data_IF_372846848358
#
_entry.id   IF_372846848358
#
_cell.length_a   1.000
_cell.length_b   1.000
_cell.length_c   1.000
_cell.angle_alpha   90.00
_cell.angle_beta   90.00
_cell.angle_gamma   90.00
#
_symmetry.space_group_name_H-M   'P 1'
#
loop_
_entity.id
_entity.type
_entity.pdbx_description
1 polymer ?
#
# COMPACT_ATOMS: atom_id res chain seq x y z
N UNK A 1 6.98 -42.04 -18.18
CA UNK A 1 6.78 -40.38 -17.69
C UNK A 1 7.22 -40.85 -16.09
N UNK A 2 6.47 -41.84 -15.36
CA UNK A 2 6.25 -42.01 -14.24
C UNK A 2 7.66 -42.44 -13.47
N UNK A 3 8.55 -42.79 -14.03
CA UNK A 3 10.04 -43.01 -13.69
C UNK A 3 10.85 -41.90 -12.86
N UNK A 4 10.58 -40.45 -13.15
CA UNK A 4 11.17 -39.45 -13.05
C UNK A 4 10.69 -38.90 -11.72
N UNK A 5 9.17 -39.60 -11.38
CA UNK A 5 8.77 -38.45 -9.74
C UNK A 5 9.33 -39.34 -8.60
N UNK A 6 10.32 -38.39 -8.07
CA UNK A 6 11.25 -38.66 -6.80
C UNK A 6 10.73 -38.22 -5.69
N UNK A 7 9.19 -37.34 -6.00
CA UNK A 7 8.51 -37.18 -4.82
C UNK A 7 7.24 -36.19 -5.24
N UNK A 8 6.32 -36.43 -4.24
CA UNK A 8 5.02 -36.15 -4.33
C UNK A 8 5.15 -34.37 -4.61
N UNK A 9 5.95 -33.63 -4.17
CA UNK A 9 6.18 -32.56 -5.05
C UNK A 9 6.36 -32.13 -6.22
N UNK A 10 6.87 -33.24 -6.56
CA UNK A 10 7.24 -32.81 -8.22
C UNK A 10 5.66 -33.09 -9.09
N UNK A 11 4.79 -33.61 -8.24
CA UNK A 11 3.92 -33.83 -8.92
C UNK A 11 2.51 -32.49 -8.34
N UNK A 12 2.75 -32.22 -7.10
CA UNK A 12 1.92 -31.13 -6.55
C UNK A 12 2.99 -30.47 -5.98
N UNK A 13 3.73 -29.36 -7.00
CA UNK A 13 4.48 -28.55 -6.12
C UNK A 13 3.80 -27.32 -4.88
N UNK A 14 2.61 -27.07 -5.43
CA UNK A 14 2.14 -26.46 -4.38
C UNK A 14 2.04 -26.59 -2.48
N UNK A 15 2.41 -28.03 -2.58
CA UNK A 15 2.29 -28.75 -1.53
C UNK A 15 3.52 -28.48 -0.45
N UNK A 16 4.52 -27.46 -1.13
CA UNK A 16 5.85 -26.84 -1.02
C UNK A 16 5.36 -25.73 0.14
N UNK A 17 4.05 -24.98 0.00
CA UNK A 17 3.25 -23.98 0.69
C UNK A 17 2.83 -24.21 2.24
N UNK A 18 2.77 -25.55 2.48
CA UNK A 18 2.32 -25.85 3.75
C UNK A 18 3.45 -25.78 4.88
N UNK A 19 5.02 -26.04 4.97
CA UNK A 19 5.95 -25.50 5.77
C UNK A 19 5.68 -24.09 6.23
N UNK A 20 5.12 -23.18 5.38
CA UNK A 20 5.75 -21.77 5.69
C UNK A 20 4.09 -21.76 6.73
N UNK A 21 3.44 -22.25 7.28
CA UNK A 21 2.41 -22.32 8.38
C UNK A 21 3.20 -22.29 9.84
N UNK A 22 4.50 -23.34 9.10
CA UNK A 22 5.37 -22.50 11.04
C UNK A 22 5.47 -21.45 11.30
N UNK A 23 5.08 -20.08 9.95
CA UNK A 23 5.71 -19.07 10.81
C UNK A 23 4.77 -18.24 11.52
N UNK A 24 3.30 -19.01 11.88
CA UNK A 24 2.80 -18.33 12.84
C UNK A 24 2.99 -19.12 14.08
N UNK A 25 3.92 -19.74 14.52
CA UNK A 25 4.93 -20.06 15.56
C UNK A 25 5.78 -19.59 15.96
N UNK A 26 6.49 -18.81 14.91
CA UNK A 26 7.85 -18.10 15.28
C UNK A 26 7.41 -16.36 15.47
N UNK A 27 7.07 -16.00 17.01
CA UNK A 27 6.91 -15.05 17.88
C UNK A 27 7.25 -13.58 16.84
N UNK A 28 8.61 -14.21 16.84
CA UNK A 28 9.67 -12.81 16.01
C UNK A 28 8.88 -12.53 15.01
N UNK A 29 8.27 -12.95 14.30
CA UNK A 29 7.80 -12.64 12.76
C UNK A 29 6.58 -12.02 12.98
N UNK A 30 5.61 -12.20 13.79
CA UNK A 30 4.29 -11.57 14.19
C UNK A 30 4.82 -10.35 15.05
N UNK A 31 5.72 -10.21 16.08
CA UNK A 31 6.20 -9.05 16.72
C UNK A 31 6.59 -8.22 15.50
N UNK A 32 7.33 -8.05 14.51
CA UNK A 32 7.28 -6.99 13.48
C UNK A 32 6.92 -6.74 12.76
N UNK A 33 5.66 -7.57 12.17
CA UNK A 33 4.15 -7.10 12.16
C UNK A 33 3.30 -6.35 12.63
N UNK A 34 3.01 -6.26 14.09
CA UNK A 34 3.18 -6.06 15.13
C UNK A 34 3.23 -4.67 15.09
N UNK A 35 4.64 -4.44 15.22
CA UNK A 35 5.59 -3.38 15.66
C UNK A 35 4.95 -2.09 14.07
N UNK A 36 4.59 -2.66 13.33
CA UNK A 36 4.64 -2.41 11.87
C UNK A 36 3.41 -1.66 11.78
N UNK A 37 2.05 -2.75 12.60
CA UNK A 37 0.81 -2.36 12.07
C UNK A 37 1.05 -1.12 13.56
N UNK A 38 1.42 -1.37 14.76
CA UNK A 38 1.24 0.30 15.03
C UNK A 38 1.62 1.38 14.81
N UNK A 39 3.10 1.06 14.20
CA UNK A 39 3.18 2.39 13.89
C UNK A 39 2.94 3.08 12.63
N UNK A 40 1.74 1.91 12.13
CA UNK A 40 0.68 2.67 10.66
C UNK A 40 -0.16 2.85 11.55
N UNK A 41 -0.97 2.57 12.16
CA UNK A 41 -1.96 3.22 13.32
C UNK A 41 -1.39 4.45 13.66
N UNK A 42 -0.07 4.53 14.68
CA UNK A 42 0.00 5.75 14.64
C UNK A 42 0.47 6.73 13.91
N UNK A 43 0.83 6.84 12.63
CA UNK A 43 1.21 7.27 11.44
C UNK A 43 -0.38 8.18 10.97
N UNK A 44 -1.39 7.13 10.78
CA UNK A 44 -3.19 7.50 10.30
C UNK A 44 -3.45 8.07 11.17
N UNK A 45 -3.14 8.05 12.95
CA UNK A 45 -3.77 8.90 13.94
C UNK A 45 -3.16 10.48 13.79
N UNK A 46 -1.82 10.59 13.15
CA UNK A 46 -1.60 12.07 13.33
C UNK A 46 -1.27 12.95 11.90
N UNK A 47 -1.32 12.35 10.57
CA UNK A 47 -1.44 12.72 9.53
C UNK A 47 -2.99 12.39 9.07
N UNK A 48 -4.10 12.07 9.63
CA UNK A 48 -5.46 12.09 9.21
C UNK A 48 -6.11 12.57 10.10
N UNK A 49 -5.75 13.47 11.49
CA UNK A 49 -6.47 14.45 11.97
C UNK A 49 -7.28 15.25 11.75
N UNK A 50 -8.82 14.73 12.08
CA UNK A 50 -9.84 16.23 10.97
C UNK A 50 -9.47 17.52 11.26
N UNK A 51 -9.32 18.03 10.38
CA UNK A 51 -8.99 19.22 9.98
C UNK A 51 -10.42 20.26 11.42
N UNK A 52 -9.87 20.74 12.34
CA UNK A 52 -10.63 21.52 12.90
C UNK A 52 -11.89 22.35 12.35
N UNK A 53 -12.97 21.73 12.40
CA UNK A 53 -14.22 22.71 11.30
C UNK A 53 -14.12 23.92 11.89
N UNK A 54 -13.57 24.43 13.34
CA UNK A 54 -13.98 25.82 13.71
C UNK A 54 -12.80 26.50 12.76
N UNK A 55 -12.41 26.39 12.03
CA UNK A 55 -11.00 27.41 11.17
C UNK A 55 -12.26 27.18 9.85
N UNK A 56 -13.59 26.14 9.19
CA UNK A 56 -14.64 26.70 8.23
C UNK A 56 -15.20 27.53 8.76
N UNK A 57 -15.23 28.66 10.13
CA UNK A 57 -16.45 29.31 10.54
C UNK A 57 -16.66 30.34 9.32
N UNK A 58 -15.96 30.35 8.24
CA UNK A 58 -16.51 31.32 7.04
C UNK A 58 -17.73 30.80 6.89
N UNK A 59 -18.70 30.98 7.67
CA UNK A 59 -19.91 30.73 7.48
C UNK A 59 -20.35 30.82 5.68
N UNK A 60 -20.57 30.12 5.29
CA UNK A 60 -21.21 30.12 3.74
C UNK A 60 -22.40 29.86 3.67
N UNK A 61 -23.05 31.22 4.76
CA UNK A 61 -24.21 32.05 4.22
C UNK A 61 -24.41 31.47 2.68
N UNK A 62 -25.49 30.46 2.51
CA UNK A 62 -25.71 30.21 1.42
C UNK A 62 -26.68 31.93 0.94
N UNK A 63 -26.24 31.86 -0.14
CA UNK A 63 -27.33 33.27 -0.47
C UNK A 63 -28.72 33.15 -0.07
N UNK A 64 -28.89 33.84 0.48
CA UNK A 64 -29.97 34.07 1.03
C UNK A 64 -31.41 33.71 0.02
N UNK A 65 -30.98 34.07 -1.38
CA UNK A 65 -32.42 33.73 -2.42
C UNK A 65 -32.40 32.27 -2.41
N UNK A 66 -32.49 30.98 -1.65
CA UNK A 66 -32.86 30.11 -1.40
C UNK A 66 -33.40 29.53 -0.47
N UNK A 67 -33.34 30.39 0.82
CA UNK A 67 -33.90 29.99 1.49
C UNK A 67 -35.11 30.86 1.69
N UNK A 68 -35.43 31.95 0.54
CA UNK A 68 -36.94 32.81 0.66
C UNK A 68 -37.46 31.99 -0.57
N UNK A 69 -36.99 31.01 -1.28
CA UNK A 69 -37.81 29.94 -1.91
C UNK A 69 -38.89 28.97 -1.24
N UNK A 70 -38.14 28.54 -0.70
CA UNK A 70 -38.77 27.80 0.87
C UNK A 70 -40.09 28.77 1.67
N UNK A 71 -39.47 29.34 2.05
CA UNK A 71 -40.79 29.98 3.01
C UNK A 71 -42.23 30.40 1.91
N UNK A 72 -42.32 30.78 0.90
CA UNK A 72 -43.37 31.04 0.13
C UNK A 72 -44.88 29.67 -0.65
N UNK A 73 -44.35 28.91 0.01
CA UNK A 73 -45.27 27.84 -0.73
C UNK A 73 -46.14 27.65 0.44
N UNK A 74 -46.87 28.43 0.94
CA UNK A 74 -47.57 28.10 2.55
C UNK A 74 -48.02 29.83 2.60
N UNK A 75 -48.91 30.43 2.19
CA UNK A 75 -50.01 30.95 2.28
C UNK A 75 -50.36 31.70 1.13
N UNK A 76 -51.93 31.34 0.90
CA UNK A 76 -52.47 31.95 0.13
C UNK A 76 -53.13 33.77 0.27
N UNK A 77 -53.74 34.15 -0.61
CA UNK A 77 -54.22 35.68 -0.18
C UNK A 77 -53.55 36.86 -0.41
N UNK A 78 -53.80 37.13 -2.04
CA UNK A 78 -54.59 38.47 -2.71
C UNK A 78 -53.69 39.81 -2.20
N UNK A 79 -53.82 40.78 -2.89
CA UNK A 79 -52.48 41.44 -3.87
C UNK A 79 -52.96 42.96 -3.56
N UNK A 80 -51.78 44.12 -4.25
CA UNK A 80 -52.11 45.46 -4.73
C UNK A 80 -51.46 46.34 -3.67
N UNK A 81 -50.32 46.64 -4.27
CA UNK A 81 -49.79 48.33 -3.80
C UNK A 81 -47.90 48.04 -4.00
N UNK A 82 -48.08 48.55 -5.45
CA UNK A 82 -47.37 49.98 -5.66
C UNK A 82 -46.21 50.81 -4.52
N UNK A 83 -45.20 50.23 -4.92
CA UNK A 83 -44.08 51.63 -4.40
C UNK A 83 -42.68 51.47 -5.44
N UNK A 84 -42.92 51.92 -6.60
CA UNK A 84 -41.70 52.63 -7.43
C UNK A 84 -40.66 53.34 -6.72
N UNK A 85 -39.53 52.75 -6.28
CA UNK A 85 -38.23 53.31 -6.09
C UNK A 85 -37.22 53.08 -6.48
N UNK A 86 -37.16 54.35 -7.66
CA UNK A 86 -35.85 54.82 -8.06
C UNK A 86 -34.71 54.94 -6.98
N UNK A 87 -34.02 54.36 -7.53
CA UNK A 87 -32.38 54.70 -6.77
C UNK A 87 -31.13 55.21 -7.67
N UNK A 88 -30.83 56.38 -7.02
CA UNK A 88 -30.04 57.55 -7.95
C UNK A 88 -28.74 56.35 -8.00
N UNK A 89 -28.41 56.40 -9.95
CA UNK A 89 -26.99 56.27 -10.67
C UNK A 89 -26.01 57.04 -9.62
N UNK A 90 -25.25 56.64 -8.95
CA UNK A 90 -23.79 57.17 -8.59
C UNK A 90 -22.67 57.13 -9.19
N UNK A 91 -22.33 58.13 -10.22
CA UNK A 91 -21.20 58.32 -11.44
C UNK A 91 -19.95 57.09 -10.96
N UNK A 92 -19.42 56.25 -11.76
CA UNK A 92 -18.12 56.01 -12.07
C UNK A 92 -17.44 56.99 -12.66
N UNK A 93 -16.46 56.95 -11.39
CA UNK A 93 -15.45 57.48 -11.80
C UNK A 93 -13.94 57.74 -10.56
N UNK A 94 -13.40 56.32 -10.68
CA UNK A 94 -11.85 56.71 -10.85
C UNK A 94 -11.21 55.13 -10.99
N UNK A 95 -10.82 54.87 -12.52
CA UNK A 95 -9.99 54.11 -12.95
C UNK A 95 -8.54 55.10 -12.98
N UNK A 96 -7.69 53.78 -13.47
CA UNK A 96 -6.41 54.14 -13.25
C UNK A 96 -5.30 54.49 -11.61
N UNK A 97 -5.26 53.66 -11.09
CA UNK A 97 -3.85 53.68 -10.09
C UNK A 97 -3.36 52.29 -10.30
N UNK A 98 -2.73 51.76 -11.21
CA UNK A 98 -1.65 50.60 -10.64
C UNK A 98 -2.25 49.30 -10.29
N UNK A 99 -2.71 48.39 -11.36
CA UNK A 99 -3.08 46.96 -11.35
C UNK A 99 -1.35 46.55 -11.65
N UNK A 100 -0.44 46.49 -10.66
CA UNK A 100 0.22 45.33 -10.24
C UNK A 100 -0.33 44.71 -9.60
N UNK A 101 -0.67 43.80 -10.98
CA UNK A 101 -1.27 42.49 -11.01
C UNK A 101 -1.41 41.84 -9.23
N UNK A 102 -1.83 41.81 -8.17
CA UNK A 102 -1.74 40.94 -7.25
C UNK A 102 -1.67 39.23 -7.92
N UNK A 103 -0.60 38.21 -7.32
CA UNK A 103 -0.10 37.16 -8.11
C UNK A 103 -1.88 36.38 -7.77
N UNK A 104 -2.35 36.29 -6.92
CA UNK A 104 -3.81 36.38 -7.25
C UNK A 104 -4.66 36.01 -8.06
N UNK A 105 -4.63 37.18 -8.81
CA UNK A 105 -5.66 37.38 -9.96
C UNK A 105 -4.83 36.68 -10.98
N UNK A 106 -3.40 36.59 -11.36
CA UNK A 106 -3.01 35.89 -12.33
C UNK A 106 -3.27 34.20 -12.09
N UNK A 107 -3.75 33.56 -11.18
CA UNK A 107 -4.11 32.83 -10.91
C UNK A 107 -5.32 32.00 -10.93
N UNK A 108 -6.49 33.17 -11.06
CA UNK A 108 -7.56 33.17 -10.79
C UNK A 108 -8.70 32.68 -12.34
N UNK A 109 -7.36 32.84 -13.31
CA UNK A 109 -8.01 32.14 -14.62
C UNK A 109 -7.40 30.22 -14.59
N UNK A 110 -6.87 30.00 -13.85
CA UNK A 110 -6.04 28.72 -13.72
C UNK A 110 -7.64 27.67 -13.68
N UNK A 111 -7.21 26.59 -14.02
CA UNK A 111 -8.47 25.44 -13.83
C UNK A 111 -8.46 24.79 -12.25
N UNK A 112 -9.59 24.80 -11.90
CA UNK A 112 -9.60 24.25 -10.42
C UNK A 112 -8.83 22.90 -9.85
N UNK A 113 -8.64 22.42 -10.45
CA UNK A 113 -7.41 22.15 -10.25
C UNK A 113 -6.27 22.61 -9.43
N UNK A 114 -6.12 23.71 -9.81
CA UNK A 114 -5.18 24.05 -9.10
C UNK A 114 -5.24 24.91 -8.20
N UNK A 115 -6.36 25.29 -7.45
CA UNK A 115 -7.21 25.60 -6.51
C UNK A 115 -7.50 24.14 -5.10
N UNK A 116 -7.58 22.96 -5.96
CA UNK A 116 -7.65 21.51 -5.32
C UNK A 116 -6.35 21.09 -5.10
N UNK A 117 -5.17 20.89 -5.94
CA UNK A 117 -3.85 21.22 -5.43
C UNK A 117 -2.91 22.11 -4.58
N UNK A 118 -4.05 23.25 -4.34
CA UNK A 118 -3.38 24.09 -3.36
C UNK A 118 -4.79 23.79 -1.67
N UNK A 119 -5.72 23.24 -1.85
CA UNK A 119 -6.48 22.46 -1.10
C UNK A 119 -5.72 21.21 -0.19
N UNK A 120 -4.81 21.19 0.47
CA UNK A 120 -4.18 20.78 1.75
C UNK A 120 -4.15 19.66 2.07
N UNK A 121 -4.16 18.64 1.29
CA UNK A 121 -4.03 17.14 1.01
C UNK A 121 -2.93 16.11 0.31
N UNK A 122 -2.60 16.93 -0.26
CA UNK A 122 -1.51 16.44 -1.08
C UNK A 122 -0.08 15.96 -0.71
N UNK A 123 0.31 17.27 0.15
CA UNK A 123 1.47 16.50 0.96
C UNK A 123 0.99 15.47 2.17
N UNK A 124 0.06 15.73 2.90
CA UNK A 124 0.57 14.37 4.23
C UNK A 124 -0.38 13.65 3.40
N UNK A 125 -1.03 13.24 2.26
CA UNK A 125 -0.50 11.85 1.48
C UNK A 125 0.70 11.30 0.84
N UNK A 126 1.67 12.16 0.35
CA UNK A 126 3.23 11.95 0.49
C UNK A 126 3.56 11.79 1.53
N UNK A 127 3.24 11.98 2.59
CA UNK A 127 4.34 11.55 3.62
C UNK A 127 3.53 10.24 4.36
N UNK A 128 2.60 10.05 4.34
CA UNK A 128 1.86 9.03 4.46
C UNK A 128 2.23 7.75 3.87
N UNK A 129 2.12 7.79 2.48
CA UNK A 129 2.30 6.46 1.24
C UNK A 129 3.94 6.62 1.77
N UNK A 130 4.83 7.31 1.66
CA UNK A 130 6.03 7.40 1.96
C UNK A 130 6.44 6.90 3.36
N UNK A 131 5.89 7.06 4.50
CA UNK A 131 6.01 6.27 5.84
C UNK A 131 5.24 4.63 5.91
N UNK A 132 4.05 4.44 5.26
CA UNK A 132 3.70 2.80 3.99
C UNK A 132 4.65 2.22 3.71
N UNK A 133 5.55 3.13 2.82
CA UNK A 133 6.71 2.35 2.17
C UNK A 133 7.85 1.78 3.24
N UNK A 134 8.25 2.98 3.72
CA UNK A 134 9.09 2.72 4.72
C UNK A 134 9.21 1.93 6.20
N UNK A 135 7.96 1.81 6.49
CA UNK A 135 7.08 0.98 7.03
C UNK A 135 7.44 -0.71 6.82
N UNK A 136 6.61 -0.78 5.56
CA UNK A 136 6.19 -2.27 5.13
C UNK A 136 7.40 -2.68 4.73
N UNK A 137 7.77 -2.61 3.47
CA UNK A 137 9.10 -2.67 2.85
C UNK A 137 10.10 -3.34 3.96
N UNK A 138 10.75 -3.23 4.91
CA UNK A 138 11.57 -4.17 5.01
C UNK A 138 10.76 -5.67 5.57
N UNK A 139 9.48 -5.25 6.14
CA UNK A 139 8.39 -6.32 7.09
C UNK A 139 8.33 -7.30 5.88
N UNK A 140 7.67 -6.65 4.58
CA UNK A 140 7.87 -7.61 3.50
C UNK A 140 9.14 -8.72 2.88
N UNK A 141 10.15 -8.08 3.00
CA UNK A 141 11.21 -8.17 2.65
C UNK A 141 11.65 -9.65 3.24
N UNK A 142 11.75 -9.58 4.94
CA UNK A 142 12.18 -10.04 6.08
C UNK A 142 11.01 -11.47 6.15
N UNK A 143 9.57 -11.06 6.07
CA UNK A 143 8.94 -12.35 6.17
C UNK A 143 8.89 -13.12 4.91
N UNK A 144 8.49 -12.28 3.82
CA UNK A 144 8.96 -13.17 2.24
C UNK A 144 10.06 -14.31 2.31
N UNK A 145 11.34 -13.35 2.27
CA UNK A 145 12.57 -14.26 3.00
C UNK A 145 12.17 -15.75 3.38
N UNK A 146 11.89 -15.17 5.47
CA UNK A 146 11.51 -16.67 5.77
C UNK A 146 10.23 -17.69 5.62
N UNK A 147 9.62 -16.92 4.46
CA UNK A 147 8.77 -18.10 3.87
C UNK A 147 8.89 -18.70 2.43
N UNK A 148 9.98 -18.08 1.76
CA UNK A 148 10.64 -18.88 0.86
C UNK A 148 11.54 -19.69 1.28
N UNK A 149 12.54 -19.29 2.22
CA UNK A 149 13.34 -20.79 2.91
C UNK A 149 12.43 -21.78 3.13
N UNK A 150 11.52 -21.52 3.94
CA UNK A 150 10.35 -22.75 4.59
C UNK A 150 9.94 -23.14 3.42
N UNK A 151 9.80 -22.85 2.30
CA UNK A 151 9.63 -23.47 1.01
C UNK A 151 10.17 -24.27 0.48
N UNK A 152 11.53 -23.74 0.71
CA UNK A 152 12.84 -24.54 0.15
C UNK A 152 13.04 -25.58 0.84
N UNK A 153 12.25 -25.84 2.11
CA UNK A 153 12.28 -27.51 2.90
C UNK A 153 13.51 -26.82 4.10
N UNK A 154 14.06 -25.51 4.37
CA UNK A 154 15.22 -25.14 4.77
C UNK A 154 14.37 -24.92 6.37
N UNK A 155 15.39 -24.68 7.47
CA UNK A 155 14.89 -24.22 8.68
C UNK A 155 14.91 -22.38 8.60
N UNK A 156 14.11 -22.37 9.49
CA UNK A 156 13.90 -20.74 9.61
C UNK A 156 15.03 -19.83 9.48
N UNK A 157 15.76 -18.65 8.94
CA UNK A 157 16.39 -18.55 9.23
C UNK A 157 16.83 -17.33 10.34
N UNK A 158 18.00 -16.99 10.63
CA UNK A 158 18.42 -16.34 11.93
C UNK A 158 17.70 -15.01 11.74
N UNK A 159 16.76 -14.29 12.25
CA UNK A 159 16.07 -12.85 12.34
C UNK A 159 17.09 -11.51 12.12
N UNK A 160 18.40 -11.96 13.31
CA UNK A 160 19.72 -11.23 12.92
C UNK A 160 20.32 -11.06 11.53
N UNK A 161 20.67 -11.89 11.21
CA UNK A 161 21.38 -12.57 9.86
C UNK A 161 20.54 -11.43 8.38
N UNK A 162 19.06 -11.53 8.81
CA UNK A 162 18.41 -11.61 7.39
C UNK A 162 18.03 -10.27 8.12
N UNK A 163 17.92 -9.18 9.29
CA UNK A 163 17.68 -8.38 9.02
C UNK A 163 18.76 -7.32 8.75
N UNK A 164 20.28 -7.79 8.93
CA UNK A 164 21.47 -7.27 8.04
C UNK A 164 21.07 -7.16 6.79
N UNK A 165 20.53 -8.48 5.96
CA UNK A 165 20.52 -8.66 4.38
C UNK A 165 19.47 -7.65 3.82
N UNK A 166 18.33 -7.50 4.82
CA UNK A 166 17.06 -6.65 4.16
C UNK A 166 17.61 -5.29 4.66
N UNK A 167 18.07 -4.75 5.42
CA UNK A 167 19.03 -3.19 5.54
C UNK A 167 19.96 -2.85 4.13
N UNK A 168 20.71 -3.60 3.38
CA UNK A 168 21.62 -3.42 2.96
C UNK A 168 20.99 -3.51 1.25
N UNK A 169 19.49 -4.20 1.67
CA UNK A 169 18.83 -4.52 0.11
C UNK A 169 17.55 -3.09 0.24
N UNK A 170 17.60 -2.77 1.44
CA UNK A 170 16.19 -1.58 2.12
C UNK A 170 16.09 -0.45 0.99
N UNK A 171 17.08 0.19 0.39
CA UNK A 171 17.46 1.44 -0.44
C UNK A 171 17.15 1.08 -1.83
N UNK A 172 17.05 0.09 -2.37
CA UNK A 172 16.77 -0.33 -3.86
C UNK A 172 15.54 -0.85 -3.88
N UNK A 173 14.93 -1.81 -2.98
CA UNK A 173 14.00 -2.14 -2.52
C UNK A 173 12.74 -1.03 -2.21
N UNK A 174 12.80 0.16 -1.57
CA UNK A 174 11.79 1.00 -1.80
C UNK A 174 11.58 1.87 -3.01
N UNK A 175 12.94 1.57 -4.31
CA UNK A 175 12.88 2.18 -5.45
C UNK A 175 11.30 1.43 -6.21
N UNK A 176 11.32 -0.23 -5.91
CA UNK A 176 10.60 -0.83 -6.70
C UNK A 176 9.07 -0.46 -6.68
N UNK A 177 8.22 -0.15 -5.70
CA UNK A 177 6.90 0.42 -5.75
C UNK A 177 7.08 1.83 -6.78
N UNK A 178 8.28 2.47 -6.39
CA UNK A 178 7.93 3.76 -7.11
C UNK A 178 8.11 4.14 -8.68
N UNK A 179 8.81 3.23 -9.12
CA UNK A 179 8.82 3.10 -10.69
C UNK A 179 7.58 3.05 -11.24
N UNK A 180 7.16 2.28 -10.89
CA UNK A 180 5.16 2.27 -11.45
C UNK A 180 4.90 3.33 -11.46
N UNK A 181 4.79 4.25 -10.27
CA UNK A 181 3.96 4.99 -10.18
C UNK A 181 4.85 6.45 -10.90
N UNK A 182 5.74 6.43 -10.46
CA UNK A 182 6.60 7.08 -11.81
C UNK A 182 6.46 7.59 -13.38
N UNK A 183 6.15 5.89 -13.74
CA UNK A 183 5.59 6.05 -14.89
C UNK A 183 4.35 6.21 -15.46
N UNK A 184 3.54 6.07 -14.19
CA UNK A 184 2.11 6.07 -14.35
C UNK A 184 2.08 8.14 -14.63
N UNK A 185 2.52 8.52 -13.57
CA UNK A 185 2.83 10.04 -13.61
C UNK A 185 3.53 10.59 -14.87
N UNK A 186 4.49 9.89 -15.55
CA UNK A 186 4.97 10.61 -16.82
C UNK A 186 3.88 10.64 -17.88
N UNK A 187 2.75 9.38 -17.79
CA UNK A 187 1.49 9.07 -18.95
C UNK A 187 0.62 10.04 -18.73
N UNK A 188 0.41 10.58 -17.08
CA UNK A 188 -0.25 11.03 -16.91
C UNK A 188 -0.29 12.76 -17.28
N UNK A 189 1.34 13.44 -17.08
CA UNK A 189 1.86 14.53 -17.55
C UNK A 189 1.63 14.45 -18.66
N UNK A 190 2.04 13.45 -19.73
CA UNK A 190 1.77 13.43 -21.26
C UNK A 190 0.32 13.49 -21.28
N UNK A 191 -0.64 13.17 -21.08
CA UNK A 191 -1.98 12.95 -21.40
C UNK A 191 -2.83 14.53 -21.00
N UNK A 192 -1.82 15.38 -19.78
CA UNK A 192 -2.25 16.28 -19.63
C UNK A 192 -1.63 17.85 -20.76
N UNK A 193 -0.21 17.81 -21.11
CA UNK A 193 0.08 18.22 -22.12
C UNK A 193 -0.18 18.36 -23.40
N UNK A 194 -0.88 16.85 -23.78
CA UNK A 194 -1.78 16.90 -24.48
C UNK A 194 -3.30 17.98 -24.56
N UNK A 195 -4.01 17.70 -23.54
CA UNK A 195 -5.08 18.36 -23.55
C UNK A 195 -4.88 20.20 -23.52
N UNK A 196 -3.30 20.28 -23.24
CA UNK A 196 -3.26 21.95 -22.90
C UNK A 196 -4.31 22.96 -24.43
N UNK A 197 -4.02 22.41 -25.47
CA UNK A 197 -4.95 23.13 -26.83
C UNK A 197 -6.08 23.16 -26.66
N UNK A 198 -6.70 22.10 -25.94
CA UNK A 198 -8.24 22.39 -25.90
C UNK A 198 -8.51 22.85 -24.71
N UNK A 199 -7.79 23.39 -23.93
CA UNK A 199 -8.13 24.22 -22.40
C UNK A 199 -8.13 25.43 -22.92
N UNK A 200 -7.43 26.46 -24.44
CA UNK A 200 -7.30 27.75 -24.93
C UNK A 200 -8.26 27.66 -25.74
N UNK A 201 -8.33 26.65 -26.48
CA UNK A 201 -9.66 26.46 -28.24
C UNK A 201 -11.05 25.95 -27.66
N UNK A 202 -12.09 26.69 -27.49
CA UNK A 202 -13.63 26.11 -27.30
C UNK A 202 -13.39 25.21 -28.16
N UNK A 203 -13.33 24.46 -28.80
CA UNK A 203 -13.57 23.51 -30.30
C UNK A 203 -13.94 22.24 -29.65
N UNK A 204 -15.32 21.82 -29.71
CA UNK A 204 -15.42 20.37 -29.41
C UNK A 204 -14.69 19.13 -30.26
N UNK A 205 -15.00 19.09 -31.29
CA UNK A 205 -14.03 18.25 -32.27
C UNK A 205 -12.45 18.31 -31.81
N UNK A 206 -11.80 19.27 -31.05
CA UNK A 206 -10.42 19.28 -30.30
C UNK A 206 -10.92 18.34 -29.00
N UNK A 207 -11.26 18.76 -28.10
CA UNK A 207 -11.49 17.87 -27.38
C UNK A 207 -11.78 16.16 -27.50
N UNK A 208 -12.74 16.06 -28.50
CA UNK A 208 -12.74 14.40 -29.02
C UNK A 208 -11.44 14.01 -29.65
N UNK A 209 -10.82 14.25 -30.49
CA UNK A 209 -9.62 14.18 -30.77
C UNK A 209 -8.46 14.02 -29.88
N UNK A 210 -7.83 14.92 -28.85
CA UNK A 210 -7.24 14.98 -28.09
C UNK A 210 -7.83 13.75 -26.87
N UNK A 211 -9.28 13.47 -26.43
CA UNK A 211 -9.55 12.48 -25.73
C UNK A 211 -9.11 11.26 -26.25
N UNK A 212 -9.56 10.69 -27.84
CA UNK A 212 -9.25 9.50 -28.31
C UNK A 212 -7.65 9.48 -28.15
N UNK A 213 -6.59 10.41 -28.31
CA UNK A 213 -5.58 10.02 -28.15
C UNK A 213 -4.97 9.40 -26.69
N UNK A 214 -5.27 10.92 -25.84
CA UNK A 214 -5.20 10.14 -24.07
C UNK A 214 -5.60 9.03 -23.79
N UNK A 215 -6.74 8.13 -24.68
CA UNK A 215 -7.56 7.20 -24.13
C UNK A 215 -5.94 5.83 -24.91
N UNK A 216 -5.91 6.57 -25.54
CA UNK A 216 -4.58 4.84 -26.25
C UNK A 216 -3.17 5.70 -25.21
N UNK A 217 -3.18 6.63 -24.77
CA UNK A 217 -1.77 6.89 -24.19
C UNK A 217 -2.30 6.52 -22.55
N UNK A 218 -3.13 6.42 -22.06
CA UNK A 218 -3.73 5.63 -20.87
C UNK A 218 -4.18 4.29 -20.51
N UNK A 219 -4.04 3.28 -21.54
CA UNK A 219 -4.65 2.31 -21.72
C UNK A 219 -3.15 1.83 -21.20
N UNK A 220 -2.00 1.65 -21.88
CA UNK A 220 -0.82 1.16 -21.03
C UNK A 220 -0.90 1.59 -19.30
N UNK A 221 -0.79 2.98 -19.31
CA UNK A 221 -0.34 3.60 -17.99
C UNK A 221 -1.73 2.39 -16.83
N UNK A 222 -3.28 2.29 -17.54
CA UNK A 222 -3.63 1.30 -16.60
C UNK A 222 -3.32 0.15 -16.88
N UNK A 223 -2.72 -0.58 -17.53
CA UNK A 223 -2.60 -1.89 -17.31
C UNK A 223 -1.17 -1.84 -16.20
N UNK A 224 -0.10 -0.94 -16.56
CA UNK A 224 0.97 -0.82 -15.76
C UNK A 224 0.59 -1.10 -14.27
N UNK A 225 -0.24 -0.10 -13.79
CA UNK A 225 -0.90 0.55 -12.72
C UNK A 225 -1.32 -0.57 -12.03
N UNK A 226 -2.23 -1.46 -12.59
CA UNK A 226 -3.11 -2.58 -12.24
C UNK A 226 -2.20 -3.65 -12.22
N UNK A 227 -1.32 -4.05 -13.39
CA UNK A 227 -0.16 -4.84 -13.05
C UNK A 227 0.66 -4.98 -11.67
N UNK A 228 1.02 -3.66 -11.47
CA UNK A 228 1.99 -3.05 -10.42
C UNK A 228 0.77 -3.59 -9.42
N UNK A 229 0.24 -4.07 -8.62
CA UNK A 229 -0.55 -4.68 -7.92
C UNK A 229 -0.31 -6.17 -7.36
N UNK A 230 0.55 -6.41 -8.61
CA UNK A 230 0.82 -7.75 -8.13
C UNK A 230 1.85 -8.15 -8.70
N UNK A 231 2.83 -7.30 -9.77
CA UNK A 231 4.21 -7.13 -9.78
C UNK A 231 4.96 -6.50 -8.85
N UNK A 232 4.69 -5.80 -8.00
CA UNK A 232 5.45 -5.10 -7.06
C UNK A 232 5.12 -5.75 -5.69
N UNK A 233 4.76 -6.96 -5.34
CA UNK A 233 4.83 -7.66 -4.22
C UNK A 233 5.49 -8.85 -4.53
N UNK A 234 5.59 -9.28 -5.62
CA UNK A 234 6.24 -10.26 -6.43
C UNK A 234 7.86 -9.79 -6.73
N UNK A 235 7.86 -8.72 -6.97
CA UNK A 235 9.09 -7.90 -7.01
C UNK A 235 10.26 -7.86 -5.80
N UNK A 236 9.41 -7.26 -4.69
CA UNK A 236 9.51 -7.71 -3.32
C UNK A 236 10.03 -8.96 -3.28
N UNK A 237 9.36 -10.21 -3.22
CA UNK A 237 10.04 -11.03 -2.79
C UNK A 237 11.46 -11.61 -3.68
N UNK A 238 11.12 -11.22 -4.81
CA UNK A 238 12.81 -11.22 -5.80
C UNK A 238 13.81 -10.93 -5.21
N UNK A 239 13.49 -9.47 -5.05
CA UNK A 239 15.10 -8.47 -4.47
C UNK A 239 15.00 -8.85 -2.93
N UNK A 240 15.04 -10.41 -2.22
CA UNK A 240 15.51 -11.01 -1.09
C UNK A 240 15.77 -12.50 -1.46
N UNK A 241 15.18 -12.75 -2.27
CA UNK A 241 15.55 -14.09 -2.55
C UNK A 241 16.51 -14.11 -4.21
N UNK A 242 16.75 -13.48 -4.70
CA UNK A 242 17.71 -13.32 -5.66
C UNK A 242 19.49 -12.67 -5.30
N UNK A 243 20.77 -13.31 -5.86
CA UNK A 243 22.14 -13.03 -6.19
C UNK A 243 22.04 -11.35 -5.94
N UNK A 244 21.60 -10.69 -7.20
CA UNK A 244 21.97 -9.22 -7.56
C UNK A 244 20.26 -8.89 -7.92
N UNK A 245 20.33 -7.87 -6.65
CA UNK A 245 18.40 -7.37 -6.43
C UNK A 245 18.79 -6.54 -7.64
N UNK A 246 17.87 -6.23 -8.76
CA UNK A 246 17.90 -5.32 -9.67
C UNK A 246 16.68 -4.65 -9.10
N UNK A 247 15.96 -3.64 -9.36
CA UNK A 247 14.52 -2.83 -8.58
C UNK A 247 13.80 -3.06 -9.83
N UNK A 248 14.47 -2.41 -11.14
CA UNK A 248 13.76 -3.29 -12.98
C UNK A 248 13.63 -4.43 -12.66
N UNK A 249 14.98 -5.42 -12.94
CA UNK A 249 15.02 -6.73 -13.43
C UNK A 249 13.89 -7.47 -11.87
N UNK A 250 13.91 -7.31 -11.14
CA UNK A 250 12.49 -7.84 -9.97
C UNK A 250 11.45 -7.44 -10.22
N UNK A 251 11.13 -6.00 -10.49
CA UNK A 251 9.66 -5.78 -11.06
C UNK A 251 9.34 -6.44 -12.53
N UNK A 252 10.11 -6.61 -13.43
CA UNK A 252 10.10 -7.35 -14.78
C UNK A 252 9.58 -8.63 -14.56
N UNK A 253 10.16 -9.50 -13.40
CA UNK A 253 9.98 -10.79 -13.32
C UNK A 253 8.61 -10.69 -12.50
N UNK A 254 8.40 -9.97 -11.90
CA UNK A 254 6.78 -9.83 -11.46
C UNK A 254 5.75 -9.86 -12.27
N UNK A 255 6.04 -8.66 -13.28
CA UNK A 255 5.08 -8.59 -14.56
C UNK A 255 5.08 -9.85 -15.96
N UNK A 256 6.33 -10.49 -15.78
CA UNK A 256 6.79 -11.69 -16.43
C UNK A 256 5.58 -12.71 -16.16
N UNK A 257 5.59 -13.06 -14.70
CA UNK A 257 4.29 -13.75 -13.85
C UNK A 257 3.21 -14.03 -14.11
N UNK A 258 2.58 -12.30 -14.15
CA UNK A 258 1.23 -12.23 -14.33
C UNK A 258 1.03 -11.93 -15.60
N UNK A 259 1.99 -11.97 -16.94
CA UNK A 259 1.51 -11.79 -18.09
C UNK A 259 1.87 -13.27 -18.76
N UNK A 260 2.98 -14.07 -18.50
CA UNK A 260 3.35 -15.02 -18.96
C UNK A 260 2.50 -16.61 -18.44
N UNK A 261 2.18 -16.37 -17.10
CA UNK A 261 2.17 -17.58 -16.04
C UNK A 261 0.88 -17.34 -15.04
N UNK A 262 -0.71 -16.60 -15.70
CA UNK A 262 -1.69 -16.04 -15.29
C UNK A 262 -2.23 -17.31 -14.62
N UNK A 263 -2.36 -18.76 -15.06
CA UNK A 263 -3.05 -19.56 -14.43
C UNK A 263 -2.00 -20.26 -13.25
N UNK A 264 -0.87 -20.14 -13.22
CA UNK A 264 0.18 -20.54 -12.11
C UNK A 264 0.19 -19.57 -10.94
N UNK A 265 -0.03 -18.59 -11.34
CA UNK A 265 -0.59 -17.49 -10.04
C UNK A 265 -1.61 -17.49 -10.02
N UNK A 266 -2.33 -17.67 -10.19
CA UNK A 266 -3.86 -17.98 -9.94
C UNK A 266 -4.08 -19.17 -8.58
N UNK A 267 -3.57 -19.93 -9.48
CA UNK A 267 -3.60 -21.32 -8.62
C UNK A 267 -2.70 -21.63 -7.24
N UNK A 268 -1.24 -20.61 -7.74
CA UNK A 268 -0.51 -20.29 -5.82
C UNK A 268 -1.58 -19.36 -4.78
N UNK A 269 -2.05 -18.37 -5.47
CA UNK A 269 -3.32 -17.77 -4.64
C UNK A 269 -4.18 -17.86 -3.76
N UNK A 270 -4.73 -19.06 -4.72
CA UNK A 270 -6.26 -19.98 -4.26
C UNK A 270 -5.51 -20.75 -3.41
N UNK A 271 -4.30 -21.90 -3.37
CA UNK A 271 -3.74 -22.23 -2.69
C UNK A 271 -3.42 -21.46 -1.11
N UNK A 272 -2.63 -20.62 -1.25
CA UNK A 272 -2.60 -19.34 -0.52
C UNK A 272 -3.82 -19.06 0.24
N UNK A 273 -4.50 -18.76 -0.47
CA UNK A 273 -5.93 -18.01 0.06
C UNK A 273 -6.62 -18.95 1.12
N UNK A 274 -6.52 -20.13 0.52
CA UNK A 274 -7.45 -21.61 1.52
C UNK A 274 -6.72 -21.77 2.74
N UNK A 275 -5.24 -21.76 2.40
CA UNK A 275 -4.17 -22.08 4.06
C UNK A 275 -4.96 -20.56 4.65
N UNK A 276 -4.24 -19.49 4.33
CA UNK A 276 -4.94 -18.09 4.95
C UNK A 276 -6.44 -18.43 6.07
N UNK A 277 -7.42 -19.04 5.32
CA UNK A 277 -8.51 -19.33 5.86
C UNK A 277 -8.51 -20.71 6.46
N UNK A 278 -8.04 -21.32 6.75
CA UNK A 278 -7.88 -22.42 7.32
C UNK A 278 -7.41 -21.52 9.07
N UNK A 279 -5.86 -21.04 8.26
CA UNK A 279 -5.68 -20.00 9.73
C UNK A 279 -6.22 -19.83 10.63
N UNK A 280 -6.81 -18.58 9.86
CA UNK A 280 -7.98 -18.04 10.19
C UNK A 280 -8.76 -18.17 10.98
N UNK A 281 -9.80 -19.53 10.75
CA UNK A 281 -10.66 -20.22 11.13
C UNK A 281 -10.32 -20.67 12.77
N UNK A 282 -8.89 -21.59 12.66
CA UNK A 282 -7.89 -21.98 13.63
C UNK A 282 -7.91 -20.84 15.14
N UNK A 283 -7.23 -20.04 14.38
CA UNK A 283 -6.71 -18.29 14.91
C UNK A 283 -8.49 -17.99 15.70
N UNK A 284 -8.84 -17.68 15.01
CA UNK A 284 -10.40 -17.27 15.30
C UNK A 284 -10.79 -17.86 16.72
N UNK A 285 -10.52 -19.39 16.35
CA UNK A 285 -11.37 -20.38 17.81
C UNK A 285 -10.34 -19.65 19.33
N UNK A 286 -8.91 -19.21 19.19
CA UNK A 286 -8.09 -19.31 19.89
C UNK A 286 -8.60 -17.55 20.72
N UNK A 287 -8.90 -16.79 19.69
CA UNK A 287 -9.24 -15.62 19.74
C UNK A 287 -10.85 -15.51 20.56
N UNK A 288 -11.75 -16.15 20.42
CA UNK A 288 -13.22 -16.16 20.65
C UNK A 288 -12.65 -17.00 22.32
N UNK A 289 -11.81 -17.86 22.15
CA UNK A 289 -11.56 -17.88 23.89
C UNK A 289 -10.99 -17.37 24.61
N UNK A 290 -10.23 -16.70 23.74
CA UNK A 290 -9.31 -15.40 24.75
C UNK A 290 -10.32 -14.31 25.29
N UNK A 291 -11.28 -13.97 24.53
CA UNK A 291 -12.54 -13.19 24.50
C UNK A 291 -13.04 -13.21 25.76
N UNK A 292 -13.71 -14.61 26.09
CA UNK A 292 -14.68 -15.39 26.29
C UNK A 292 -13.63 -15.60 27.88
N UNK A 293 -12.86 -15.77 27.84
CA UNK A 293 -12.27 -15.25 29.47
C UNK A 293 -11.28 -13.83 29.76
N UNK A 294 -11.12 -13.47 28.97
CA UNK A 294 -10.77 -11.68 29.35
C UNK A 294 -12.32 -11.12 29.56
N UNK A 295 -13.88 -11.44 28.98
CA UNK A 295 -14.83 -11.13 29.72
C UNK A 295 -15.51 -11.43 30.86
N UNK A 296 -15.18 -12.74 31.47
CA UNK A 296 -15.28 -13.44 32.67
C UNK A 296 -14.23 -12.42 33.87
N UNK A 297 -12.82 -12.30 33.22
CA UNK A 297 -12.48 -12.14 34.01
C UNK A 297 -12.90 -10.39 34.63
N UNK A 298 -12.59 -9.71 33.49
CA UNK A 298 -13.60 -8.46 33.59
C UNK A 298 -14.45 -8.07 34.14
N UNK A 299 -15.54 -8.76 34.07
CA UNK A 299 -16.76 -9.08 35.25
C UNK A 299 -16.81 -9.46 36.59
N UNK A 300 -15.71 -10.53 37.11
CA UNK A 300 -15.37 -10.82 38.22
C UNK A 300 -14.90 -10.14 39.38
N UNK A 301 -13.66 -9.12 38.31
CA UNK A 301 -12.27 -8.39 39.02
C UNK A 301 -12.32 -6.96 38.80
N UNK A 302 -12.94 -6.52 37.74
CA UNK A 302 -12.98 -4.99 37.89
C UNK A 302 -14.28 -4.86 36.40
N UNK A 303 -15.19 -4.14 36.67
CA UNK A 303 -16.07 -4.23 35.30
C UNK A 303 -15.63 -2.20 34.72
N UNK A 304 -14.71 -2.19 34.55
CA UNK A 304 -14.24 -1.38 33.33
C UNK A 304 -14.20 -1.87 31.80
N UNK A 305 -15.01 -0.97 31.29
CA UNK A 305 -15.51 -0.94 30.13
C UNK A 305 -14.25 -0.82 29.10
N UNK A 306 -13.29 0.46 29.57
CA UNK A 306 -11.91 0.37 28.75
C UNK A 306 -11.37 -0.70 28.74
N UNK A 307 -10.68 -1.42 30.18
CA UNK A 307 -10.09 -2.64 30.24
C UNK A 307 -10.61 -3.71 29.00
N UNK A 308 -12.15 -4.12 28.88
CA UNK A 308 -12.65 -4.91 28.34
C UNK A 308 -12.36 -4.31 26.61
N UNK A 309 -12.62 -3.47 26.22
CA UNK A 309 -12.28 -3.00 25.36
C UNK A 309 -11.04 -2.83 24.70
N UNK A 310 -9.77 -2.31 25.33
CA UNK A 310 -8.62 -2.66 24.88
C UNK A 310 -8.57 -3.64 24.92
N UNK A 311 -8.51 -4.94 26.12
CA UNK A 311 -8.36 -6.23 25.20
C UNK A 311 -8.77 -6.76 24.11
N UNK A 312 -9.55 -6.72 23.74
CA UNK A 312 -10.55 -6.66 22.21
C UNK A 312 -9.82 -6.42 21.26
N UNK A 313 -9.34 -5.20 21.01
CA UNK A 313 -8.49 -4.11 20.61
C UNK A 313 -7.11 -5.31 20.04
N UNK A 314 -6.61 -5.19 21.15
CA UNK A 314 -5.47 -6.02 21.01
C UNK A 314 -5.43 -7.23 20.46
N UNK A 315 -6.32 -8.07 21.21
CA UNK A 315 -6.25 -9.63 20.33
C UNK A 315 -6.51 -9.80 19.03
N UNK A 316 -7.34 -8.82 18.58
CA UNK A 316 -8.17 -8.60 17.28
C UNK A 316 -6.71 -8.38 16.23
N UNK A 317 -5.88 -7.35 17.02
CA UNK A 317 -4.33 -6.76 16.24
C UNK A 317 -3.62 -7.89 16.37
N UNK A 318 -3.60 -8.84 17.37
CA UNK A 318 -2.32 -9.54 17.16
C UNK A 318 -3.16 -11.09 16.26
N UNK A 319 -4.14 -11.32 16.30
CA UNK A 319 -5.05 -11.70 15.10
C UNK A 319 -4.60 -11.46 13.96
N UNK A 320 -4.95 -10.22 13.54
CA UNK A 320 -4.76 -9.52 12.17
C UNK A 320 -2.92 -9.68 11.60
N UNK A 321 -2.15 -9.43 12.87
CA UNK A 321 -1.13 -9.55 12.93
C UNK A 321 -0.58 -10.71 11.84
N UNK A 322 -1.21 -12.19 12.59
CA UNK A 322 -0.94 -12.77 12.54
C UNK A 322 -1.19 -13.63 10.88
N UNK A 323 -2.42 -13.37 10.46
CA UNK A 323 -2.32 -13.62 9.15
C UNK A 323 -1.80 -12.58 8.01
N UNK A 324 -1.46 -11.45 8.36
CA UNK A 324 -0.61 -10.74 7.86
C UNK A 324 0.67 -11.72 7.35
N UNK A 325 1.24 -11.70 8.76
CA UNK A 325 2.60 -12.65 8.56
C UNK A 325 2.38 -13.92 7.88
N UNK A 326 1.51 -14.51 7.91
CA UNK A 326 1.31 -15.66 6.92
C UNK A 326 1.17 -15.35 5.21
N UNK A 327 0.35 -14.05 5.35
CA UNK A 327 0.27 -13.79 3.31
C UNK A 327 1.29 -13.72 3.30
N UNK A 328 2.07 -12.90 3.98
CA UNK A 328 3.70 -11.88 3.29
C UNK A 328 4.25 -13.50 3.28
N UNK A 329 4.43 -14.49 4.34
CA UNK A 329 5.13 -15.34 3.87
C UNK A 329 5.23 -16.97 2.99
N UNK A 330 3.62 -16.72 2.42
CA UNK A 330 3.12 -17.53 1.61
C UNK A 330 3.46 -16.66 0.26
N UNK A 331 3.82 -15.51 0.07
CA UNK A 331 3.97 -14.44 -1.54
C UNK A 331 5.42 -14.90 -1.33
N UNK A 332 6.24 -14.61 -0.33
CA UNK A 332 7.76 -15.52 -0.68
C UNK A 332 7.87 -16.48 -1.26
N UNK A 333 6.99 -17.52 -0.60
CA UNK A 333 6.88 -18.95 -1.18
C UNK A 333 6.41 -20.03 -2.55
N UNK A 334 4.97 -18.97 -2.48
CA UNK A 334 4.20 -18.43 -4.34
C UNK A 334 5.46 -18.14 -5.19
N UNK A 335 5.87 -16.83 -4.59
CA UNK A 335 7.63 -16.42 -5.65
C UNK A 335 8.10 -17.89 -5.68
N UNK A 336 9.23 -18.71 -5.04
CA UNK A 336 9.85 -19.69 -5.27
C UNK A 336 9.26 -20.37 -6.64
N UNK A 337 8.29 -20.67 -5.76
CA UNK A 337 7.35 -21.47 -6.80
C UNK A 337 7.38 -21.25 -8.31
N UNK A 338 6.61 -19.80 -8.75
CA UNK A 338 6.80 -19.33 -9.87
C UNK A 338 7.91 -19.37 -10.60
N UNK A 339 9.30 -18.89 -9.41
CA UNK A 339 10.58 -19.19 -10.39
C UNK A 339 10.75 -20.76 -10.57
N UNK A 340 10.10 -21.52 -10.12
CA UNK A 340 10.30 -22.99 -10.33
C UNK A 340 10.10 -22.95 -12.08
N UNK A 341 8.52 -22.91 -12.24
CA UNK A 341 7.49 -22.88 -13.40
C UNK A 341 8.32 -22.50 -14.52
N UNK A 342 8.74 -20.73 -14.15
CA UNK A 342 9.09 -20.01 -14.97
C UNK A 342 10.66 -20.10 -15.65
N UNK A 343 12.04 -20.59 -14.74
CA UNK A 343 12.92 -20.24 -15.27
C UNK A 343 13.93 -22.31 -15.20
N UNK A 344 12.62 -22.85 -14.60
CA UNK A 344 13.79 -24.59 -14.33
C UNK A 344 14.54 -24.55 -13.47
N UNK A 345 14.47 -23.61 -12.11
CA UNK A 345 15.50 -23.42 -11.32
C UNK A 345 14.44 -24.12 -10.22
N UNK A 346 15.35 -25.22 -9.70
CA UNK A 346 14.83 -26.18 -8.20
C UNK A 346 14.38 -24.83 -7.15
N UNK A 347 13.78 -25.23 -6.58
CA UNK A 347 13.06 -24.41 -5.30
C UNK A 347 14.24 -24.57 -3.92
N UNK A 348 15.00 -25.25 -4.16
CA UNK A 348 16.32 -25.82 -3.26
C UNK A 348 17.13 -24.93 -3.68
N UNK A 349 17.22 -24.20 -4.86
CA UNK A 349 18.87 -23.22 -5.28
C UNK A 349 18.12 -21.85 -5.18
N UNK A 350 17.66 -21.61 -3.95
CA UNK A 350 17.23 -20.64 -3.05
C UNK A 350 18.44 -20.02 -2.25
N UNK A 351 19.31 -18.49 -3.57
CA UNK A 351 20.41 -18.26 -2.48
C UNK A 351 20.42 -18.01 -1.23
N UNK A 352 21.76 -18.04 -1.18
CA UNK A 352 22.12 -17.38 0.45
C UNK A 352 23.40 -17.05 -0.10
N UNK A 353 23.66 -15.40 1.30
CA UNK A 353 24.75 -15.09 0.93
C UNK A 353 26.17 -15.81 1.09
N UNK A 354 26.74 -15.35 0.97
CA UNK A 354 28.16 -15.81 1.29
C UNK A 354 28.63 -16.22 2.95
N UNK A 355 28.72 -17.39 3.09
CA UNK A 355 28.83 -17.08 4.98
C UNK A 355 30.12 -16.46 5.42
N UNK A 356 29.91 -15.47 6.31
CA UNK A 356 31.58 -14.80 6.27
C UNK A 356 32.52 -15.76 6.68
N UNK A 357 33.12 -15.29 5.86
CA UNK A 357 34.84 -16.22 6.48
C UNK A 357 35.37 -15.58 7.50
N UNK A 358 35.06 -16.83 8.69
CA UNK A 358 35.66 -17.19 9.67
C UNK A 358 36.85 -16.73 10.00
N UNK A 359 37.03 -15.39 10.38
CA UNK A 359 38.62 -14.80 11.20
C UNK A 359 39.61 -16.19 11.04
N UNK A 360 40.10 -16.68 10.59
CA UNK A 360 41.15 -17.94 11.58
C UNK A 360 41.37 -17.31 13.13
N UNK A 361 40.77 -18.87 13.65
CA UNK A 361 41.02 -18.95 15.05
C UNK A 361 42.45 -18.35 15.27
N UNK A 362 43.09 -17.61 16.21
CA UNK A 362 43.85 -17.20 16.60
C UNK A 362 44.85 -17.94 17.12
N UNK A 363 45.87 -19.14 16.19
CA UNK A 363 46.46 -19.55 16.19
C UNK A 363 47.33 -19.71 18.17
N UNK A 364 46.70 -20.79 18.68
CA UNK A 364 47.09 -21.32 19.80
C UNK A 364 48.49 -21.06 20.13
N UNK A 365 49.25 -20.44 21.24
CA UNK A 365 50.44 -20.42 21.15
C UNK A 365 51.39 -21.90 21.37
N UNK A 366 52.34 -22.02 20.98
CA UNK A 366 52.53 -23.59 20.81
C UNK A 366 52.99 -24.41 22.54
N UNK A 367 52.77 -23.32 23.62
CA UNK A 367 52.59 -24.08 24.79
C UNK A 367 51.01 -24.77 25.20
N UNK A 368 50.36 -23.93 24.42
CA UNK A 368 48.96 -24.94 24.16
C UNK A 368 49.09 -27.02 23.75
N UNK A 369 49.93 -27.23 23.05
CA UNK A 369 50.22 -28.44 22.26
C UNK A 369 51.37 -29.48 23.01
N UNK A 370 51.71 -28.91 24.25
CA UNK A 370 53.30 -29.71 25.40
C UNK A 370 52.58 -30.07 26.43
N UNK A 371 50.98 -29.73 26.31
CA UNK A 371 50.67 -30.71 28.27
C UNK A 371 49.57 -31.41 27.19
#
# INVERSE_FOLDING_TARGET
MFQHFRSWVDVAPWIRLFPTLRILAAPVHVAIVLVAWAATVLTTAQLLQPVPTDLAGGSVSLPTTFQQARSVRGRGVSPLLAENRLTPQQPEDDVVMTALAKPDELFAGLPPIFATLRQQRVLPLAIFLSSMLLIWVPVVLTISRSGAVLAAGRPLPEMGTTLRWVRRRLAKSLLLPLVPWVCVLAFSIAVFVLRLPSLWVAAPWLSVVTGAIATVLLLPAGILAFGALFATPLGLAAMINEPDPDPIDSLSRGYEYLVRRPLSLVWYWIVSAALIYVASRLLGGVVTATMILASMVGTLFSPDATFIMTTRTLVEAIHVAWLITLGIALLGASYLLLRRDAGGQEVEDLWFPPAEVDEPLPELPEQAYKS
#
